data_IF_997727076084
#
_entry.id   IF_997727076084
#
_cell.length_a   1.000
_cell.length_b   1.000
_cell.length_c   1.000
_cell.angle_alpha   90.00
_cell.angle_beta   90.00
_cell.angle_gamma   90.00
#
_symmetry.space_group_name_H-M   'P 1'
#
loop_
_entity.id
_entity.type
_entity.pdbx_description
1 polymer ?
#
# COMPACT_ATOMS: atom_id res chain seq x y z
N UNK A 1 -1.73 -29.02 18.57
CA UNK A 1 -0.64 -28.83 17.38
C UNK A 1 -1.00 -27.55 16.74
N UNK A 2 -0.42 -26.52 17.64
CA UNK A 2 -0.43 -24.90 16.58
C UNK A 2 0.13 -24.87 15.30
N UNK A 3 -0.76 -25.00 14.04
CA UNK A 3 -1.08 -24.28 12.86
C UNK A 3 -0.10 -23.04 13.13
N UNK A 4 1.57 -23.01 13.63
CA UNK A 4 2.00 -21.77 12.92
C UNK A 4 2.12 -21.53 11.10
N UNK A 5 0.85 -21.09 10.51
CA UNK A 5 1.55 -20.33 9.23
C UNK A 5 2.20 -19.47 9.36
N UNK A 6 3.25 -19.61 8.96
CA UNK A 6 4.89 -18.95 8.54
C UNK A 6 3.88 -17.83 7.92
N UNK A 7 4.44 -16.50 8.38
CA UNK A 7 3.91 -15.59 7.00
C UNK A 7 5.04 -15.47 5.82
N UNK A 8 4.01 -15.85 4.52
CA UNK A 8 5.74 -15.78 3.79
C UNK A 8 5.06 -14.04 3.07
N UNK A 9 6.39 -13.32 3.07
CA UNK A 9 6.22 -12.01 2.74
C UNK A 9 6.59 -12.05 1.09
N UNK A 10 7.13 -13.15 0.55
CA UNK A 10 7.36 -12.96 -0.83
C UNK A 10 6.07 -13.59 -1.55
N UNK A 11 5.28 -14.51 -0.95
CA UNK A 11 3.92 -14.13 -1.88
C UNK A 11 2.83 -13.36 -1.27
N UNK A 12 3.20 -12.81 -0.10
CA UNK A 12 2.31 -11.59 -0.01
C UNK A 12 2.55 -10.16 -0.75
N UNK A 13 3.86 -9.96 -1.75
CA UNK A 13 4.16 -9.28 -2.20
C UNK A 13 4.02 -9.15 -3.61
N UNK A 14 3.84 -10.82 -3.99
CA UNK A 14 3.42 -10.97 -5.34
C UNK A 14 1.62 -10.83 -5.41
N UNK A 15 1.23 -11.09 -4.18
CA UNK A 15 -0.70 -10.72 -3.87
C UNK A 15 -0.29 -9.10 -4.02
N UNK A 16 0.44 -8.14 -3.72
CA UNK A 16 0.16 -6.70 -3.47
C UNK A 16 0.35 -6.26 -4.99
N UNK A 17 1.26 -6.77 -5.92
CA UNK A 17 1.40 -6.28 -7.30
C UNK A 17 0.67 -6.35 -7.92
N UNK A 18 -0.03 -7.92 -7.63
CA UNK A 18 -1.19 -8.67 -8.62
C UNK A 18 -2.57 -7.63 -8.32
N UNK A 19 -2.85 -7.36 -6.83
CA UNK A 19 -3.71 -6.18 -6.53
C UNK A 19 -3.28 -4.70 -7.23
N UNK A 20 -2.26 -4.39 -7.07
CA UNK A 20 -2.20 -3.02 -8.24
C UNK A 20 -2.42 -3.02 -9.46
N UNK A 21 -2.43 -4.03 -10.15
CA UNK A 21 -2.59 -4.46 -11.67
C UNK A 21 -4.17 -4.47 -11.72
N UNK A 22 -4.62 -5.14 -10.86
CA UNK A 22 -6.33 -5.25 -10.80
C UNK A 22 -6.97 -4.08 -10.24
N UNK A 23 -6.48 -2.99 -9.58
CA UNK A 23 -6.85 -1.25 -8.78
C UNK A 23 -6.70 -0.70 -10.39
N UNK A 24 -5.60 -1.15 -11.07
CA UNK A 24 -5.49 0.45 -12.08
C UNK A 24 -6.30 -0.01 -12.97
N UNK A 25 -6.18 -1.43 -13.51
CA UNK A 25 -7.04 -1.87 -14.68
C UNK A 25 -8.31 -1.46 -14.67
N UNK A 26 -8.88 -1.62 -13.11
CA UNK A 26 -10.27 -1.39 -12.62
C UNK A 26 -10.78 -0.25 -13.14
N UNK A 27 -9.53 1.30 -12.50
CA UNK A 27 -10.07 2.45 -12.39
C UNK A 27 -9.58 3.31 -14.19
N UNK A 28 -9.27 2.46 -14.97
CA UNK A 28 -9.80 2.60 -16.70
C UNK A 28 -10.72 2.21 -17.07
N UNK A 29 -11.54 1.47 -16.41
CA UNK A 29 -12.46 1.43 -16.74
C UNK A 29 -13.68 2.31 -16.43
N UNK A 30 -14.64 2.43 -17.62
CA UNK A 30 -15.92 3.45 -17.53
C UNK A 30 -16.77 2.88 -16.39
N UNK A 31 -16.88 4.13 -15.03
CA UNK A 31 -17.62 3.59 -13.62
C UNK A 31 -19.12 2.81 -13.94
N UNK A 32 -19.53 2.87 -15.31
CA UNK A 32 -21.11 2.90 -15.79
C UNK A 32 -20.86 1.11 -16.19
N UNK A 33 -19.90 0.79 -16.70
CA UNK A 33 -19.40 -0.81 -17.22
C UNK A 33 -18.88 -1.50 -15.98
N UNK A 34 -18.67 -1.04 -14.72
CA UNK A 34 -17.89 -1.74 -13.64
C UNK A 34 -18.90 -2.02 -12.69
N UNK A 35 -19.68 -2.74 -12.37
CA UNK A 35 -20.59 -3.32 -11.59
C UNK A 35 -20.02 -2.62 -10.26
N UNK A 36 -20.56 -2.32 -9.33
CA UNK A 36 -19.79 -1.46 -7.91
C UNK A 36 -18.99 -2.38 -7.09
N UNK A 37 -17.66 -2.83 -7.39
CA UNK A 37 -17.10 -3.12 -6.92
C UNK A 37 -17.43 -3.13 -5.18
N UNK A 38 -17.42 -4.06 -4.20
CA UNK A 38 -18.02 -4.17 -3.22
C UNK A 38 -17.42 -2.51 -2.56
N UNK A 39 -18.15 -2.21 -1.29
CA UNK A 39 -18.20 -1.73 -0.25
C UNK A 39 -16.45 -1.79 0.25
N UNK A 40 -16.15 -3.21 0.34
CA UNK A 40 -14.51 -3.41 1.09
C UNK A 40 -13.32 -2.35 0.25
N UNK A 41 -13.89 -2.11 -1.52
CA UNK A 41 -12.79 -2.05 -2.13
C UNK A 41 -12.85 -0.27 -1.84
N UNK A 42 -13.85 0.97 -1.53
CA UNK A 42 -13.69 1.89 -1.36
C UNK A 42 -13.33 2.00 -0.30
N UNK A 43 -13.67 0.85 1.16
CA UNK A 43 -13.24 1.15 2.47
C UNK A 43 -11.69 1.21 2.39
N UNK A 44 -10.64 0.32 1.49
CA UNK A 44 -9.45 0.31 1.66
C UNK A 44 -8.77 1.38 0.86
N UNK A 45 -9.61 1.80 0.44
CA UNK A 45 -8.98 3.35 -0.50
C UNK A 45 -9.15 4.47 0.48
N UNK A 46 -10.07 3.82 0.88
CA UNK A 46 -10.26 5.31 2.17
C UNK A 46 -9.37 5.03 3.31
N UNK A 47 -9.09 3.90 3.77
CA UNK A 47 -8.19 3.26 4.71
C UNK A 47 -6.76 3.62 4.85
N UNK A 48 -6.21 3.40 3.21
CA UNK A 48 -4.93 3.48 2.62
C UNK A 48 -4.34 5.20 2.47
N UNK A 49 -5.56 5.78 2.63
CA UNK A 49 -5.32 7.78 2.67
C UNK A 49 -5.44 8.03 4.03
N UNK A 50 -6.15 7.27 5.26
CA UNK A 50 -5.71 7.47 6.19
C UNK A 50 -4.53 6.71 7.08
N UNK A 51 -4.39 6.18 6.57
CA UNK A 51 -2.79 5.47 7.06
C UNK A 51 -1.52 6.43 6.28
N UNK A 52 -1.79 6.44 5.27
CA UNK A 52 -0.26 7.82 4.87
C UNK A 52 -0.90 8.44 5.29
N UNK A 53 -1.50 9.43 5.97
CA UNK A 53 -1.53 10.64 7.27
C UNK A 53 -0.84 9.78 8.36
N UNK A 54 -0.89 8.90 9.02
CA UNK A 54 0.14 8.88 10.33
C UNK A 54 1.33 9.21 10.27
N UNK A 55 1.82 9.71 10.88
CA UNK A 55 3.35 10.12 11.07
C UNK A 55 4.13 8.89 11.51
N UNK A 56 3.89 8.02 12.14
CA UNK A 56 4.71 6.79 12.09
C UNK A 56 4.87 6.13 10.80
N UNK A 57 3.46 5.97 9.97
CA UNK A 57 3.95 4.86 8.86
C UNK A 57 4.71 6.22 7.93
N UNK A 58 4.70 7.48 7.49
CA UNK A 58 4.98 8.44 6.95
C UNK A 58 7.22 8.15 7.47
N UNK A 59 7.28 7.97 9.01
CA UNK A 59 8.60 7.64 9.63
C UNK A 59 9.35 6.61 8.70
N UNK A 60 8.43 5.63 8.41
CA UNK A 60 8.89 4.10 8.10
C UNK A 60 8.92 4.38 6.27
N UNK A 61 8.02 4.73 5.64
CA UNK A 61 8.24 4.65 3.83
C UNK A 61 8.95 6.18 3.62
N UNK A 62 8.57 6.85 3.88
CA UNK A 62 9.27 8.36 3.20
C UNK A 62 11.47 8.07 3.20
N UNK A 63 11.80 7.80 3.82
CA UNK A 63 13.35 7.18 3.41
C UNK A 63 13.54 6.41 2.51
N UNK A 64 12.52 5.56 2.28
CA UNK A 64 12.23 4.58 1.15
C UNK A 64 11.68 4.90 -0.32
N UNK A 65 11.23 6.17 -0.03
CA UNK A 65 10.50 6.65 -1.06
C UNK A 65 11.17 8.43 -2.25
N UNK A 66 12.57 8.46 -0.64
CA UNK A 66 13.29 9.43 -1.30
C UNK A 66 13.84 9.48 -2.72
N UNK A 67 14.21 8.28 -3.32
CA UNK A 67 15.16 7.97 -4.80
C UNK A 67 14.16 7.33 -5.46
N UNK A 68 12.77 7.36 -5.63
CA UNK A 68 12.01 7.03 -6.53
C UNK A 68 10.94 7.80 -6.99
N UNK A 69 11.03 7.56 -8.34
CA UNK A 69 9.89 8.48 -9.35
C UNK A 69 9.16 7.00 -10.07
N UNK A 70 8.47 6.84 -10.10
CA UNK A 70 7.82 5.50 -10.50
C UNK A 70 6.31 5.59 -11.13
N UNK A 71 5.90 4.36 -10.87
CA UNK A 71 3.86 3.93 -10.91
C UNK A 71 3.99 3.22 -9.79
N UNK A 72 2.90 3.14 -9.55
CA UNK A 72 2.41 1.86 -8.67
C UNK A 72 2.84 1.11 -8.00
N UNK A 73 3.26 0.42 -9.35
CA UNK A 73 4.01 -0.89 -9.14
C UNK A 73 4.99 -0.91 -8.32
N UNK A 74 5.98 -0.05 -8.74
CA UNK A 74 7.59 0.29 -7.89
C UNK A 74 7.17 0.87 -7.08
N UNK A 75 6.68 1.50 -6.36
CA UNK A 75 5.98 1.75 -4.94
C UNK A 75 5.70 1.09 -4.43
N UNK A 76 5.09 0.04 -4.58
CA UNK A 76 4.73 -1.58 -4.43
C UNK A 76 5.75 -2.03 -3.45
N UNK A 77 6.47 -2.74 -5.12
CA UNK A 77 7.97 -2.94 -4.09
C UNK A 77 8.49 -2.36 -3.35
N UNK A 78 8.67 -1.17 -3.79
CA UNK A 78 9.08 -0.07 -2.34
C UNK A 78 8.47 -0.52 -0.77
N UNK A 79 7.33 0.19 -0.56
CA UNK A 79 6.90 0.05 0.96
C UNK A 79 6.62 -0.95 1.24
N UNK A 80 6.44 -1.98 0.60
CA UNK A 80 5.58 -3.37 0.83
C UNK A 80 6.52 -4.50 1.87
N UNK A 81 7.97 -4.52 1.76
CA UNK A 81 8.92 -5.02 2.63
C UNK A 81 9.29 -4.77 3.75
N UNK A 82 8.90 -2.85 3.36
CA UNK A 82 9.69 -2.08 4.35
C UNK A 82 8.67 -1.93 5.84
N UNK A 83 7.14 -1.49 5.24
CA UNK A 83 5.72 -1.78 5.75
C UNK A 83 5.77 -3.47 6.50
N UNK A 84 5.81 -4.13 6.27
CA UNK A 84 5.62 -5.65 6.87
C UNK A 84 6.52 -6.04 7.38
N UNK A 85 7.64 -5.24 7.39
CA UNK A 85 9.21 -5.23 8.46
C UNK A 85 8.30 -4.74 9.83
N UNK A 86 8.12 -3.94 9.33
CA UNK A 86 7.92 -3.04 10.75
C UNK A 86 6.40 -3.54 11.12
N UNK A 87 5.33 -4.05 10.74
CA UNK A 87 4.16 -4.44 11.18
C UNK A 87 4.91 -5.82 12.19
N UNK A 88 5.83 -6.71 11.39
CA UNK A 88 5.99 -8.02 11.97
C UNK A 88 7.52 -7.77 13.20
N UNK A 89 7.91 -6.64 13.25
CA UNK A 89 8.54 -6.10 14.28
C UNK A 89 7.88 -5.88 15.49
N UNK A 90 6.69 -5.27 15.25
CA UNK A 90 5.64 -4.64 16.15
C UNK A 90 6.02 -2.98 16.58
N UNK A 91 6.36 -2.52 15.73
CA UNK A 91 6.84 -0.40 15.08
C UNK A 91 5.38 -0.14 15.23
N UNK A 92 5.14 -0.90 13.87
CA UNK A 92 3.63 -0.35 13.99
C UNK A 92 2.50 -1.46 13.64
N UNK A 93 1.49 -0.89 13.88
CA UNK A 93 -0.27 -2.10 13.58
C UNK A 93 -1.05 -0.87 12.16
N UNK A 94 -0.71 -2.06 11.65
CA UNK A 94 -1.85 -1.74 10.45
C UNK A 94 -2.09 -3.11 9.70
N UNK A 95 -3.65 -3.35 9.18
CA UNK A 95 -3.99 -5.03 8.65
C UNK A 95 -3.12 -5.14 7.54
N UNK A 96 -2.26 -6.62 7.68
CA UNK A 96 -1.52 -7.37 6.24
C UNK A 96 -2.07 -7.57 5.40
N UNK A 97 -3.52 -6.54 4.53
CA UNK A 97 -3.99 -6.95 3.70
C UNK A 97 -3.37 -6.69 2.17
N UNK A 98 -3.63 -7.59 1.11
CA UNK A 98 -2.65 -6.82 -0.05
C UNK A 98 -3.27 -5.54 -0.96
N UNK A 99 -4.61 -5.82 -0.36
CA UNK A 99 -5.40 -4.21 -1.30
C UNK A 99 -5.11 -3.29 -0.59
N UNK A 100 -4.61 -3.09 1.18
CA UNK A 100 -4.56 -1.61 1.46
C UNK A 100 -2.79 -1.32 1.38
N UNK A 101 -2.35 -2.44 0.93
CA UNK A 101 -0.59 -2.30 0.20
C UNK A 101 -0.85 -1.39 -0.45
N UNK A 102 -1.45 -1.73 -1.75
CA UNK A 102 -2.20 -1.72 -3.37
C UNK A 102 -2.63 -0.08 -3.44
N UNK A 103 -3.41 0.22 -2.43
CA UNK A 103 -4.20 1.40 -2.85
C UNK A 103 -3.16 2.52 -2.09
N UNK A 104 -2.52 1.82 -1.08
CA UNK A 104 -0.92 3.27 -0.26
C UNK A 104 -0.35 3.33 -1.85
N UNK A 105 0.38 2.44 -2.77
CA UNK A 105 0.98 2.65 -3.38
C UNK A 105 0.90 2.98 -4.58
N UNK A 106 -0.51 2.80 -4.64
CA UNK A 106 -1.66 3.99 -5.79
C UNK A 106 -1.48 5.32 -5.66
N UNK A 107 -2.04 5.60 -4.29
CA UNK A 107 -2.18 7.05 -3.60
C UNK A 107 -0.58 7.67 -3.53
N UNK A 108 0.37 6.90 -3.11
CA UNK A 108 1.87 7.66 -3.36
C UNK A 108 1.91 7.87 -4.52
N UNK A 109 2.05 7.17 -5.81
CA UNK A 109 2.14 7.19 -6.98
C UNK A 109 1.20 8.53 -7.92
N UNK A 110 -0.27 8.52 -7.63
CA UNK A 110 -0.85 9.70 -8.10
C UNK A 110 -0.46 11.17 -7.16
N UNK A 111 -0.36 11.60 -5.87
CA UNK A 111 0.12 12.54 -5.45
C UNK A 111 1.49 12.52 -5.38
N UNK A 112 2.18 11.45 -5.66
CA UNK A 112 3.82 11.80 -5.54
C UNK A 112 4.17 11.62 -4.56
N UNK A 113 5.40 11.03 -4.24
CA UNK A 113 6.24 10.76 -2.70
C UNK A 113 6.32 12.02 -2.25
N UNK A 114 6.89 13.32 -3.24
CA UNK A 114 7.23 14.54 -2.41
C UNK A 114 6.12 15.03 -1.71
N UNK A 115 4.81 14.71 -1.99
CA UNK A 115 3.88 15.70 -1.62
C UNK A 115 3.38 14.89 -0.42
N UNK A 116 3.40 13.38 -0.23
CA UNK A 116 3.20 12.35 0.63
C UNK A 116 4.09 12.99 2.11
N UNK A 117 5.23 13.07 1.69
CA UNK A 117 6.33 13.10 2.48
C UNK A 117 6.70 14.66 2.79
N UNK A 118 5.98 15.69 2.25
CA UNK A 118 6.34 16.94 2.53
C UNK A 118 6.62 17.56 3.98
N UNK A 119 5.79 17.25 5.15
CA UNK A 119 5.69 17.25 6.04
C UNK A 119 6.86 16.17 7.19
N UNK A 120 7.40 15.44 6.54
CA UNK A 120 8.51 14.42 6.97
C UNK A 120 9.80 15.13 7.27
N UNK A 121 9.69 15.31 8.82
CA UNK A 121 11.15 15.68 9.15
C UNK A 121 11.79 14.97 9.63
N UNK A 122 12.98 14.70 9.18
CA UNK A 122 14.31 13.63 9.57
C UNK A 122 14.94 14.08 10.98
#
# INVERSE_FOLDING_TARGET
MSNNQEFDAEKFQEQVLKAVEIISFSERLDPDEVRPQSSGFRESKKEAEEMLKRNDIKQIICPALTTIAGEGVEFAKQITPVLVGAVLAGTITMPLTPFLFAWMALAIAKAGAATICADFKE
#
